data_IF_973387627332
#
_entry.id   IF_973387627332
#
_cell.length_a   1.000
_cell.length_b   1.000
_cell.length_c   1.000
_cell.angle_alpha   90.00
_cell.angle_beta   90.00
_cell.angle_gamma   90.00
#
_symmetry.space_group_name_H-M   'P 1'
#
loop_
_entity.id
_entity.type
_entity.pdbx_description
1 polymer ?
#
# COMPACT_ATOMS: atom_id res chain seq x y z
N UNK A 1 17.80 2.77 2.91
CA UNK A 1 17.46 3.90 1.88
C UNK A 1 18.51 4.84 1.29
N UNK A 2 19.08 3.98 0.01
CA UNK A 2 19.78 4.96 -0.31
C UNK A 2 19.48 6.63 -1.26
N UNK A 3 18.18 6.42 -1.35
CA UNK A 3 17.86 7.98 -1.75
C UNK A 3 17.28 8.48 -0.36
N UNK A 4 17.70 10.14 -0.55
CA UNK A 4 17.56 11.13 0.35
C UNK A 4 17.13 12.07 -0.04
N UNK A 5 16.20 12.82 0.57
CA UNK A 5 15.67 14.33 -0.25
C UNK A 5 16.78 15.21 -0.22
N UNK A 6 16.63 16.18 -0.64
CA UNK A 6 17.74 17.24 -0.81
C UNK A 6 16.40 18.31 -0.24
N UNK A 7 17.24 19.08 0.95
CA UNK A 7 16.53 20.32 1.48
C UNK A 7 16.05 20.05 3.13
N UNK A 8 15.17 20.87 3.50
CA UNK A 8 14.49 20.94 4.58
C UNK A 8 13.21 20.01 4.61
N UNK A 9 12.82 19.65 5.35
CA UNK A 9 11.13 19.32 5.79
C UNK A 9 10.30 20.20 6.08
N UNK A 10 9.13 20.25 5.49
CA UNK A 10 8.14 20.87 5.94
C UNK A 10 7.69 20.63 7.68
N UNK A 11 7.17 22.02 7.68
CA UNK A 11 6.58 22.24 8.91
C UNK A 11 5.50 21.43 9.18
N UNK A 12 5.20 20.24 10.50
CA UNK A 12 4.24 19.43 10.75
C UNK A 12 4.44 18.24 9.74
N UNK A 13 5.06 18.23 8.91
CA UNK A 13 5.38 16.62 8.01
C UNK A 13 5.91 15.38 9.20
N UNK A 14 5.67 14.30 8.79
CA UNK A 14 5.97 13.08 9.76
C UNK A 14 6.91 12.51 8.94
N UNK A 15 8.21 12.28 9.59
CA UNK A 15 10.00 12.00 8.84
C UNK A 15 10.40 10.58 10.20
N UNK A 16 10.66 9.85 9.15
CA UNK A 16 11.95 8.92 9.97
C UNK A 16 12.76 9.32 10.12
N UNK A 17 13.70 9.32 11.58
CA UNK A 17 15.19 9.42 11.96
C UNK A 17 15.51 8.56 13.02
N UNK A 18 17.11 8.59 13.03
CA UNK A 18 17.49 7.72 13.64
C UNK A 18 18.27 8.00 15.10
N UNK A 19 18.02 7.73 16.01
CA UNK A 19 18.93 8.15 17.47
C UNK A 19 20.23 8.14 17.30
N UNK A 20 20.58 9.31 17.18
CA UNK A 20 22.42 9.78 17.67
C UNK A 20 22.83 9.72 18.90
N UNK A 21 22.30 10.59 19.34
CA UNK A 21 22.78 11.24 21.19
C UNK A 21 21.86 11.53 21.98
N UNK A 22 21.49 10.67 23.19
CA UNK A 22 20.50 11.35 24.16
C UNK A 22 21.31 12.14 25.24
N UNK A 23 20.78 13.56 25.51
CA UNK A 23 21.49 13.82 26.25
C UNK A 23 20.47 14.35 27.28
N UNK A 24 20.51 14.91 28.46
CA UNK A 24 19.83 15.18 29.66
C UNK A 24 18.46 15.85 29.64
N UNK A 25 18.53 17.19 28.75
CA UNK A 25 17.23 17.65 28.24
C UNK A 25 16.72 17.44 26.73
N UNK A 26 17.75 16.89 25.96
CA UNK A 26 17.31 17.26 24.38
C UNK A 26 18.33 15.65 23.44
N UNK A 27 17.28 15.04 22.71
CA UNK A 27 17.70 14.31 21.97
C UNK A 27 17.94 14.33 20.72
N UNK A 28 19.32 14.22 19.72
CA UNK A 28 19.85 14.52 18.76
C UNK A 28 19.54 13.51 17.98
N UNK A 29 18.75 13.33 16.84
CA UNK A 29 18.50 12.48 15.52
C UNK A 29 19.22 13.02 14.49
N UNK A 30 19.02 11.84 13.52
CA UNK A 30 19.83 12.29 11.87
C UNK A 30 18.39 11.60 10.98
N UNK A 31 17.40 12.60 10.12
CA UNK A 31 16.59 12.24 9.35
C UNK A 31 16.64 11.59 8.37
N UNK A 32 16.63 10.40 8.62
CA UNK A 32 16.85 9.52 7.59
C UNK A 32 16.73 9.32 5.95
N UNK A 33 15.45 10.36 5.18
CA UNK A 33 14.70 10.15 4.85
C UNK A 33 15.54 11.79 4.11
N UNK A 34 16.17 12.63 4.38
CA UNK A 34 16.86 13.96 4.18
C UNK A 34 18.52 13.61 4.02
N UNK A 35 19.13 13.94 3.80
CA UNK A 35 20.59 14.19 3.26
C UNK A 35 21.41 15.69 4.22
N UNK A 36 22.05 14.75 5.39
CA UNK A 36 23.06 15.42 6.64
C UNK A 36 22.28 16.08 7.44
N UNK A 37 20.92 16.28 7.47
CA UNK A 37 19.72 16.68 8.03
C UNK A 37 19.68 15.91 9.69
N UNK A 38 20.40 17.02 10.31
CA UNK A 38 20.05 16.45 11.89
C UNK A 38 19.31 17.34 12.79
N UNK A 39 17.74 16.82 13.44
CA UNK A 39 16.95 17.28 14.23
C UNK A 39 17.44 17.01 15.82
N UNK A 40 16.67 17.75 16.40
CA UNK A 40 16.44 18.32 18.17
C UNK A 40 14.98 17.81 18.81
N UNK A 41 15.04 16.39 19.60
CA UNK A 41 13.36 16.43 20.18
C UNK A 41 13.90 16.96 21.51
N UNK A 42 13.44 17.73 21.96
CA UNK A 42 13.14 18.74 23.70
C UNK A 42 12.78 17.54 24.30
N UNK A 43 12.63 17.23 25.62
CA UNK A 43 12.54 15.79 26.76
C UNK A 43 10.81 16.21 26.87
N UNK A 44 10.23 17.81 26.74
CA UNK A 44 8.86 17.81 26.71
C UNK A 44 8.02 17.02 25.75
N UNK A 45 8.42 17.30 24.12
CA UNK A 45 8.00 17.05 22.82
C UNK A 45 8.23 15.12 22.95
N UNK A 46 8.78 14.25 23.88
CA UNK A 46 8.99 12.74 23.90
C UNK A 46 7.58 11.61 24.04
N UNK A 47 7.12 12.57 25.58
CA UNK A 47 6.02 11.66 26.13
C UNK A 47 4.66 12.72 26.65
N UNK A 48 3.62 12.30 26.95
CA UNK A 48 2.78 12.75 27.76
C UNK A 48 2.86 12.76 28.91
N UNK A 49 3.73 13.78 30.17
CA UNK A 49 3.69 13.60 31.54
C UNK A 49 5.13 13.66 31.85
N UNK A 50 5.52 13.44 33.08
CA UNK A 50 6.64 13.87 33.41
C UNK A 50 7.50 12.19 33.08
N UNK A 51 8.55 12.59 32.71
CA UNK A 51 9.75 11.26 32.39
C UNK A 51 10.30 11.16 33.60
N UNK A 52 10.70 9.94 33.98
CA UNK A 52 11.79 9.53 35.13
C UNK A 52 12.88 9.03 34.43
N UNK A 53 12.82 8.43 33.75
CA UNK A 53 13.80 7.75 32.84
C UNK A 53 13.65 8.38 31.01
N UNK A 54 14.77 8.93 30.30
CA UNK A 54 14.48 9.20 28.77
C UNK A 54 14.88 7.53 28.05
N UNK A 55 15.52 7.22 28.52
CA UNK A 55 15.94 5.43 28.13
C UNK A 55 14.93 4.46 27.71
N UNK A 56 13.59 4.76 28.55
CA UNK A 56 12.50 3.63 28.12
C UNK A 56 11.51 4.22 27.14
N UNK A 57 12.24 5.41 26.65
CA UNK A 57 11.47 6.07 25.46
C UNK A 57 11.99 6.12 24.25
N UNK A 58 13.24 6.17 24.29
CA UNK A 58 14.25 6.47 23.49
C UNK A 58 15.76 5.59 23.48
N UNK A 59 16.28 5.01 22.48
CA UNK A 59 17.46 4.38 22.35
C UNK A 59 18.39 4.60 21.52
N UNK A 60 19.44 4.97 21.37
CA UNK A 60 20.46 5.33 20.81
C UNK A 60 20.71 4.26 19.50
N UNK A 61 20.77 4.59 18.47
CA UNK A 61 20.62 4.12 17.13
C UNK A 61 19.57 3.38 16.76
N UNK A 62 17.94 3.13 17.27
CA UNK A 62 17.02 3.30 16.75
C UNK A 62 16.04 4.36 15.70
N UNK A 63 15.24 3.67 15.07
CA UNK A 63 14.31 4.62 14.34
C UNK A 63 13.12 4.53 15.49
N UNK A 64 12.80 5.78 15.14
CA UNK A 64 11.73 6.83 15.37
C UNK A 64 10.91 7.70 14.53
N UNK A 65 9.57 7.94 14.57
CA UNK A 65 8.62 7.87 13.71
C UNK A 65 8.29 9.88 14.61
N UNK A 66 8.75 10.68 13.79
CA UNK A 66 8.37 11.72 14.54
C UNK A 66 7.63 12.95 13.86
N UNK A 67 7.01 13.92 14.48
CA UNK A 67 6.74 15.11 13.61
C UNK A 67 7.12 16.50 13.81
N UNK A 68 7.67 17.05 12.67
CA UNK A 68 8.21 18.40 12.38
C UNK A 68 7.78 19.05 12.94
N UNK A 69 8.06 19.96 14.14
CA UNK A 69 7.82 21.46 14.77
C UNK A 69 7.49 22.45 14.07
N UNK A 70 9.47 22.73 13.69
CA UNK A 70 9.96 23.89 13.54
C UNK A 70 11.38 23.42 12.80
N UNK A 71 11.65 24.53 11.62
CA UNK A 71 12.62 24.39 10.73
C UNK A 71 13.90 25.55 10.92
N UNK A 72 14.49 25.57 11.81
CA UNK A 72 15.23 26.83 11.04
C UNK A 72 16.58 26.71 10.23
N UNK A 73 16.31 26.95 9.07
CA UNK A 73 16.67 27.65 7.81
C UNK A 73 18.20 28.04 7.93
N UNK A 74 18.32 29.11 9.00
CA UNK A 74 19.86 29.90 9.00
C UNK A 74 20.69 28.78 9.48
N UNK A 75 20.34 27.73 10.98
CA UNK A 75 20.80 26.79 11.21
C UNK A 75 21.34 25.55 10.82
N UNK A 76 20.36 25.89 10.12
CA UNK A 76 19.99 23.97 9.49
C UNK A 76 19.44 23.00 10.43
N UNK A 77 18.56 23.35 11.08
CA UNK A 77 18.39 22.80 12.76
C UNK A 77 16.64 22.50 12.59
N UNK A 78 16.44 21.24 12.96
CA UNK A 78 14.39 20.90 12.70
C UNK A 78 14.35 20.41 14.37
N UNK A 79 13.15 20.72 14.39
CA UNK A 79 13.05 20.46 15.86
C UNK A 79 11.21 19.98 15.70
N UNK A 80 11.82 18.86 16.84
CA UNK A 80 10.74 17.23 16.25
C UNK A 80 10.33 17.09 17.43
N UNK A 81 9.25 15.91 16.98
CA UNK A 81 8.08 16.50 18.38
C UNK A 81 7.89 14.32 18.33
N UNK A 82 7.88 13.32 19.32
CA UNK A 82 7.48 11.79 19.09
C UNK A 82 6.41 12.06 19.43
N UNK A 83 5.98 12.66 20.64
CA UNK A 83 4.73 12.68 21.05
C UNK A 83 3.34 13.34 20.11
N UNK A 84 3.20 14.27 19.54
CA UNK A 84 2.96 14.70 18.61
C UNK A 84 2.21 13.93 17.48
N UNK A 85 2.91 12.80 17.49
CA UNK A 85 2.63 11.73 15.84
C UNK A 85 1.28 11.01 16.34
N UNK A 86 0.28 11.10 15.88
CA UNK A 86 -1.14 10.29 16.30
C UNK A 86 -0.40 8.56 15.99
N UNK A 87 -1.29 7.61 16.65
CA UNK A 87 -0.65 6.20 16.04
C UNK A 87 -1.00 5.50 14.59
N UNK A 88 -2.12 6.27 13.59
CA UNK A 88 -2.66 6.07 12.87
C UNK A 88 -1.52 6.76 11.69
N UNK A 89 -1.06 8.08 11.99
CA UNK A 89 0.31 8.41 10.91
C UNK A 89 1.20 7.46 11.12
N UNK A 90 1.96 7.11 12.56
CA UNK A 90 2.79 6.06 12.88
C UNK A 90 2.85 4.95 12.19
N UNK A 91 1.85 4.40 12.29
CA UNK A 91 1.54 2.98 11.55
C UNK A 91 1.88 3.39 10.38
N UNK A 92 1.16 3.80 9.69
CA UNK A 92 1.14 4.41 8.29
C UNK A 92 2.47 5.00 7.80
N UNK A 93 3.23 5.63 8.59
CA UNK A 93 4.49 6.10 8.39
C UNK A 93 6.17 4.96 8.52
N UNK A 94 5.31 3.52 9.31
CA UNK A 94 5.90 2.79 9.33
C UNK A 94 6.48 1.45 8.39
N UNK A 95 4.47 1.54 7.75
CA UNK A 95 4.61 0.74 6.16
C UNK A 95 5.00 0.84 5.44
N UNK A 96 4.76 2.32 5.47
CA UNK A 96 5.65 3.20 3.59
C UNK A 96 6.95 2.80 4.10
N UNK A 97 7.96 2.98 4.78
CA UNK A 97 8.93 3.19 5.74
C UNK A 97 9.22 1.01 5.49
N UNK A 98 8.40 0.39 5.58
CA UNK A 98 8.85 -1.10 5.10
C UNK A 98 8.58 -1.88 4.21
N UNK A 99 7.85 -0.87 3.15
CA UNK A 99 7.82 -1.06 1.63
C UNK A 99 8.59 -0.24 0.80
N UNK A 100 9.65 0.94 1.18
CA UNK A 100 10.51 1.42 0.86
C UNK A 100 11.47 0.18 0.80
N UNK A 101 11.54 -0.64 1.77
CA UNK A 101 12.82 -0.89 2.28
C UNK A 101 12.62 -2.50 1.32
N UNK A 102 11.38 -3.00 1.21
CA UNK A 102 11.43 -4.11 0.34
C UNK A 102 11.42 -3.70 -1.62
N UNK A 103 11.16 -2.42 -1.50
CA UNK A 103 11.37 -2.22 -3.03
C UNK A 103 12.71 -1.42 -3.22
N UNK A 104 13.62 -1.34 -2.76
CA UNK A 104 15.17 -0.82 -2.53
C UNK A 104 15.69 -2.62 -2.90
N UNK A 105 15.22 -3.67 -2.24
CA UNK A 105 16.09 -4.85 -2.18
C UNK A 105 15.33 -5.08 -3.63
N UNK A 106 14.43 -5.03 -3.93
CA UNK A 106 14.23 -5.75 -4.87
C UNK A 106 14.50 -4.98 -6.30
N UNK A 107 14.52 -3.27 -6.46
CA UNK A 107 15.81 -2.78 -7.01
C UNK A 107 17.57 -3.35 -6.61
N UNK A 108 17.69 -3.71 -5.94
CA UNK A 108 19.16 -4.17 -5.74
C UNK A 108 18.83 -6.01 -6.43
N UNK A 109 18.20 -6.53 -6.47
CA UNK A 109 18.18 -7.44 -7.03
C UNK A 109 17.94 -7.60 -8.48
N UNK A 110 17.17 -6.91 -8.79
CA UNK A 110 17.17 -6.08 -10.41
C UNK A 110 18.43 -5.70 -10.87
N UNK A 111 19.48 -4.97 -10.20
CA UNK A 111 20.62 -4.45 -10.47
C UNK A 111 21.22 -5.51 -10.67
N UNK A 112 21.21 -6.94 -9.72
CA UNK A 112 22.58 -8.21 -9.40
C UNK A 112 21.90 -8.76 -11.17
N UNK A 113 20.78 -8.62 -11.56
CA UNK A 113 20.57 -9.53 -12.99
C UNK A 113 21.37 -8.30 -14.00
N UNK A 114 21.18 -7.23 -13.77
CA UNK A 114 21.47 -6.35 -15.06
C UNK A 114 23.36 -6.36 -15.10
N UNK A 115 24.22 -6.32 -13.82
CA UNK A 115 25.31 -6.65 -12.97
C UNK A 115 25.68 -5.09 -12.90
N UNK A 116 24.48 -3.99 -12.29
CA UNK A 116 25.16 -3.14 -11.73
C UNK A 116 24.68 -3.08 -10.19
N UNK A 117 25.24 -2.13 -9.76
CA UNK A 117 25.62 -1.81 -7.87
C UNK A 117 24.06 -1.40 -7.89
N UNK A 118 23.70 -1.24 -6.73
CA UNK A 118 22.76 -0.37 -6.34
C UNK A 118 22.58 1.16 -6.46
N UNK A 119 23.62 1.92 -5.97
CA UNK A 119 24.21 3.17 -6.16
C UNK A 119 23.87 3.39 -7.94
N UNK A 120 24.69 2.17 -8.76
CA UNK A 120 23.90 2.68 -10.04
C UNK A 120 22.62 2.37 -10.74
N UNK A 121 22.12 1.56 -9.78
CA UNK A 121 20.63 1.57 -10.44
C UNK A 121 20.24 3.17 -9.74
N UNK A 122 20.07 3.53 -8.22
CA UNK A 122 19.79 4.69 -8.56
C UNK A 122 19.85 5.95 -9.55
N UNK A 123 21.22 5.81 -10.06
CA UNK A 123 21.23 6.75 -10.61
C UNK A 123 20.82 6.73 -12.11
N UNK A 124 20.32 5.13 -12.53
CA UNK A 124 20.24 4.80 -13.49
C UNK A 124 18.55 4.79 -14.09
N UNK A 125 17.80 4.56 -12.66
CA UNK A 125 16.42 3.97 -12.71
C UNK A 125 15.24 4.92 -11.53
N UNK A 126 16.41 4.36 -10.61
CA UNK A 126 15.79 4.97 -8.92
C UNK A 126 15.76 6.64 -8.95
N UNK A 127 16.42 7.38 -9.04
CA UNK A 127 15.88 8.56 -9.48
C UNK A 127 14.99 9.48 -10.12
N UNK A 128 14.78 8.46 -11.20
CA UNK A 128 13.71 8.88 -12.51
C UNK A 128 11.88 8.34 -11.67
N UNK A 129 12.53 7.17 -11.06
CA UNK A 129 10.86 6.53 -10.70
C UNK A 129 10.84 7.44 -9.37
N UNK A 130 11.41 8.01 -8.67
CA UNK A 130 10.89 8.72 -7.59
C UNK A 130 10.77 9.94 -7.97
N UNK A 131 11.34 10.68 -8.99
CA UNK A 131 10.81 12.08 -9.19
C UNK A 131 9.52 12.28 -9.91
N UNK A 132 9.18 10.79 -10.43
CA UNK A 132 8.01 10.74 -10.86
C UNK A 132 6.56 10.26 -9.96
N UNK A 133 6.73 9.38 -9.22
CA UNK A 133 5.91 8.34 -8.37
C UNK A 133 6.13 8.98 -6.54
N UNK A 134 6.98 10.12 -6.49
CA UNK A 134 7.58 10.16 -5.27
C UNK A 134 8.13 9.97 -4.42
N UNK A 135 7.76 8.09 -4.36
CA UNK A 135 8.29 6.70 -3.50
C UNK A 135 8.43 5.62 -4.63
N UNK A 136 9.21 4.87 -4.06
CA UNK A 136 9.73 3.49 -4.60
C UNK A 136 9.09 2.66 -4.90
N UNK A 137 8.55 2.63 -3.53
CA UNK A 137 6.84 1.73 -2.93
C UNK A 137 6.20 2.20 -3.69
N UNK A 138 5.81 3.23 -4.16
CA UNK A 138 4.32 3.87 -4.84
C UNK A 138 4.49 3.25 -6.43
N UNK A 139 5.93 3.55 -7.02
CA UNK A 139 6.21 3.10 -8.73
C UNK A 139 6.21 1.58 -8.77
N UNK A 140 6.45 1.21 -7.39
CA UNK A 140 6.43 -0.70 -7.77
C UNK A 140 5.23 -1.11 -8.01
N UNK A 141 4.39 -0.91 -6.66
CA UNK A 141 2.61 -1.18 -6.91
C UNK A 141 1.76 -0.66 -8.09
N UNK A 142 2.38 0.69 -8.67
CA UNK A 142 2.23 0.95 -10.26
C UNK A 142 2.40 0.50 -11.14
N UNK A 143 3.83 -0.10 -11.12
CA UNK A 143 4.19 -0.84 -11.85
C UNK A 143 3.52 -2.51 -12.39
N UNK A 144 3.26 -2.71 -10.88
CA UNK A 144 2.90 -4.42 -10.70
C UNK A 144 1.29 -4.04 -11.00
N UNK A 145 0.18 -3.41 -11.09
CA UNK A 145 -0.86 -2.86 -11.50
C UNK A 145 -0.73 -2.69 -13.14
N UNK A 146 0.00 -1.95 -13.45
CA UNK A 146 -0.29 -0.80 -14.56
C UNK A 146 0.94 -1.67 -15.82
N UNK A 147 1.75 -2.26 -15.29
CA UNK A 147 2.77 -3.07 -15.95
C UNK A 147 3.99 -2.12 -16.86
N UNK A 148 3.97 -1.78 -18.00
CA UNK A 148 4.38 -1.37 -18.79
C UNK A 148 4.29 0.03 -18.99
N UNK A 149 3.13 0.18 -19.25
CA UNK A 149 2.33 1.63 -19.48
C UNK A 149 2.57 2.68 -18.12
N UNK A 150 2.74 2.44 -16.70
CA UNK A 150 3.10 3.09 -15.86
C UNK A 150 4.63 3.48 -15.91
N UNK A 151 5.14 3.04 -16.63
CA UNK A 151 6.97 3.66 -16.76
C UNK A 151 7.09 4.07 -18.12
N UNK A 152 6.40 4.58 -19.53
CA UNK A 152 6.11 4.65 -20.22
C UNK A 152 6.87 5.66 -20.83
N UNK A 153 6.10 6.70 -19.99
CA UNK A 153 6.51 8.44 -20.17
C UNK A 153 8.28 8.20 -19.24
N UNK A 154 8.76 7.92 -19.02
CA UNK A 154 10.13 7.49 -18.22
C UNK A 154 11.07 7.41 -19.29
N UNK A 155 10.96 6.76 -20.62
CA UNK A 155 11.74 6.51 -21.49
C UNK A 155 13.27 5.69 -21.54
N UNK A 156 12.99 4.67 -20.72
CA UNK A 156 13.74 3.43 -20.10
C UNK A 156 13.86 2.91 -21.31
N UNK A 157 15.33 2.11 -21.44
CA UNK A 157 15.16 1.22 -22.52
C UNK A 157 14.67 0.03 -22.56
N UNK A 158 13.88 -0.39 -23.49
CA UNK A 158 13.03 -1.37 -23.63
C UNK A 158 13.62 -2.21 -22.91
N UNK A 159 14.33 -3.14 -23.46
CA UNK A 159 15.14 -4.31 -22.46
C UNK A 159 14.75 -4.48 -20.91
N UNK A 160 15.33 -3.23 -20.65
CA UNK A 160 15.48 -3.30 -19.28
C UNK A 160 13.99 -2.55 -18.66
N UNK A 161 13.29 -2.15 -18.70
CA UNK A 161 11.61 -1.60 -19.07
C UNK A 161 10.89 -2.80 -18.74
N UNK A 162 10.87 -4.15 -19.16
CA UNK A 162 10.69 -4.79 -19.52
C UNK A 162 11.24 -5.66 -18.43
N UNK A 163 12.43 -5.94 -18.39
CA UNK A 163 12.98 -6.44 -17.43
C UNK A 163 12.56 -5.96 -15.44
N UNK A 164 12.42 -4.94 -15.81
CA UNK A 164 11.92 -3.78 -14.51
C UNK A 164 10.61 -4.17 -13.99
N UNK A 165 9.40 -4.72 -15.49
CA UNK A 165 7.94 -4.63 -14.93
C UNK A 165 7.67 -6.08 -14.75
N UNK A 166 8.57 -7.14 -14.99
CA UNK A 166 8.34 -8.76 -15.04
C UNK A 166 8.89 -8.96 -13.54
N UNK A 167 10.01 -8.70 -12.96
CA UNK A 167 10.33 -8.93 -11.97
C UNK A 167 9.31 -8.34 -10.38
N UNK A 168 9.43 -6.77 -10.75
CA UNK A 168 8.31 -6.12 -10.35
C UNK A 168 6.84 -6.98 -10.18
N UNK A 169 6.21 -7.33 -10.87
CA UNK A 169 4.92 -8.78 -11.31
C UNK A 169 5.23 -9.83 -10.61
N UNK A 170 6.23 -10.52 -10.88
CA UNK A 170 6.33 -11.44 -10.06
C UNK A 170 6.41 -11.72 -8.58
N UNK A 171 7.08 -10.12 -8.46
CA UNK A 171 7.72 -10.77 -6.91
C UNK A 171 6.73 -9.81 -5.63
N UNK A 172 5.91 -8.77 -6.43
CA UNK A 172 4.95 -7.84 -5.30
C UNK A 172 3.59 -8.24 -6.06
N UNK A 173 3.06 -8.48 -4.66
CA UNK A 173 1.69 -9.55 -5.23
C UNK A 173 0.71 -8.22 -5.70
N UNK A 174 -0.10 -7.54 -6.32
CA UNK A 174 -1.13 -6.22 -6.79
C UNK A 174 -1.72 -6.57 -5.16
N UNK A 175 -1.81 -5.13 -5.17
CA UNK A 175 -2.78 -4.49 -3.71
C UNK A 175 -4.03 -5.15 -4.55
N UNK A 176 -4.73 -6.23 -3.87
CA UNK A 176 -6.09 -6.74 -4.46
C UNK A 176 -6.83 -6.47 -3.34
N UNK A 177 -7.68 -5.42 -3.52
CA UNK A 177 -8.92 -5.52 -3.01
C UNK A 177 -10.09 -6.35 -2.92
N UNK A 178 -10.51 -7.09 -1.58
CA UNK A 178 -11.88 -7.51 -1.80
C UNK A 178 -13.28 -6.67 -1.82
N UNK A 179 -13.85 -6.75 -2.25
CA UNK A 179 -15.24 -6.66 -2.12
C UNK A 179 -16.14 -7.50 -2.56
N UNK A 180 -16.75 -7.64 -1.20
CA UNK A 180 -17.91 -8.26 -1.13
C UNK A 180 -19.65 -8.34 -0.84
N UNK A 181 -20.54 -9.33 -1.24
CA UNK A 181 -21.97 -8.85 -1.10
C UNK A 181 -22.42 -10.43 -0.42
N UNK A 182 -23.61 -10.98 0.34
CA UNK A 182 -24.03 -11.55 0.73
C UNK A 182 -25.62 -11.31 0.17
N UNK A 183 -25.59 -12.65 -0.79
CA UNK A 183 -26.67 -12.47 -1.42
C UNK A 183 -28.13 -14.22 -0.29
N UNK A 184 -29.02 -13.95 -0.60
CA UNK A 184 -30.23 -15.09 -0.42
C UNK A 184 -30.54 -15.58 -1.74
N UNK A 185 -30.50 -16.74 -1.93
CA UNK A 185 -30.94 -17.42 -3.08
C UNK A 185 -31.62 -18.48 -2.93
N UNK A 186 -32.76 -18.17 -3.71
CA UNK A 186 -33.99 -19.35 -2.86
C UNK A 186 -34.78 -19.52 -4.48
N UNK A 187 -34.53 -21.09 -4.74
CA UNK A 187 -36.06 -21.52 -6.20
C UNK A 187 -37.00 -22.07 -5.29
N UNK A 188 -37.95 -22.67 -5.54
CA UNK A 188 -39.39 -23.02 -4.96
C UNK A 188 -39.47 -24.40 -6.34
N UNK A 189 -38.80 -24.54 -7.43
CA UNK A 189 -38.40 -25.57 -8.27
C UNK A 189 -38.32 -26.69 -7.84
N UNK A 190 -38.50 -27.68 -8.36
CA UNK A 190 -38.36 -29.31 -8.03
C UNK A 190 -37.15 -29.34 -8.08
N UNK A 191 -36.26 -28.89 -8.95
CA UNK A 191 -34.84 -28.92 -8.92
C UNK A 191 -34.13 -27.61 -8.35
N UNK A 192 -34.66 -27.09 -7.44
CA UNK A 192 -34.17 -25.61 -7.21
C UNK A 192 -32.89 -25.78 -6.60
N UNK A 193 -32.04 -26.70 -6.20
CA UNK A 193 -30.47 -26.98 -6.04
C UNK A 193 -29.41 -26.54 -7.49
N UNK A 194 -29.91 -27.72 -8.31
CA UNK A 194 -29.78 -27.27 -10.04
C UNK A 194 -29.85 -25.54 -10.42
N UNK A 195 -31.42 -25.64 -10.03
CA UNK A 195 -31.16 -23.94 -10.80
C UNK A 195 -30.28 -22.93 -10.23
N UNK A 196 -30.16 -22.79 -8.57
CA UNK A 196 -28.85 -22.45 -7.73
C UNK A 196 -27.72 -22.49 -8.44
N UNK A 197 -27.56 -23.82 -8.69
CA UNK A 197 -26.31 -23.89 -9.23
C UNK A 197 -26.02 -23.77 -10.68
N UNK A 198 -26.70 -24.05 -11.81
CA UNK A 198 -26.92 -23.13 -13.08
C UNK A 198 -26.52 -21.40 -12.88
N UNK A 199 -27.17 -20.78 -12.30
CA UNK A 199 -27.17 -19.52 -12.02
C UNK A 199 -25.91 -18.68 -11.75
N UNK A 200 -25.48 -19.55 -10.57
CA UNK A 200 -23.96 -19.46 -10.37
C UNK A 200 -22.61 -19.79 -11.15
N UNK A 201 -22.69 -20.94 -12.16
CA UNK A 201 -22.23 -20.94 -13.28
C UNK A 201 -22.05 -20.07 -14.71
N UNK A 202 -23.05 -19.50 -14.59
CA UNK A 202 -23.69 -18.23 -15.62
C UNK A 202 -22.87 -16.81 -15.08
N UNK A 203 -22.88 -16.99 -14.18
CA UNK A 203 -22.55 -15.40 -13.22
C UNK A 203 -20.75 -15.56 -13.28
N UNK A 204 -20.21 -17.13 -12.99
CA UNK A 204 -19.04 -17.23 -13.17
C UNK A 204 -18.44 -17.18 -15.02
N UNK A 205 -18.89 -18.02 -15.46
CA UNK A 205 -19.08 -17.95 -17.12
C UNK A 205 -18.88 -15.85 -17.16
N UNK A 206 -19.75 -15.61 -16.69
CA UNK A 206 -19.70 -13.84 -16.98
C UNK A 206 -18.94 -13.59 -16.78
N UNK A 207 -18.25 -13.69 -15.33
CA UNK A 207 -16.75 -12.94 -14.73
C UNK A 207 -15.77 -13.25 -15.80
N UNK A 208 -15.44 -14.91 -16.30
CA UNK A 208 -14.27 -15.33 -16.87
C UNK A 208 -14.36 -14.28 -18.31
N UNK A 209 -15.51 -14.50 -19.07
CA UNK A 209 -15.49 -13.47 -20.18
C UNK A 209 -15.23 -11.95 -20.29
N UNK A 210 -15.28 -11.26 -19.17
CA UNK A 210 -14.75 -10.14 -18.59
C UNK A 210 -13.34 -9.92 -17.39
N UNK A 211 -12.63 -11.20 -17.36
CA UNK A 211 -11.51 -11.22 -17.01
C UNK A 211 -11.56 -10.75 -15.40
N UNK A 212 -12.95 -11.07 -14.90
CA UNK A 212 -13.22 -10.51 -13.48
C UNK A 212 -12.95 -11.59 -12.34
N UNK A 213 -11.98 -10.97 -11.38
CA UNK A 213 -11.75 -12.33 -10.24
C UNK A 213 -12.74 -12.48 -9.59
N UNK A 214 -13.85 -13.51 -9.80
CA UNK A 214 -14.76 -13.80 -8.76
C UNK A 214 -14.61 -14.92 -8.20
N UNK A 215 -14.90 -14.66 -6.77
CA UNK A 215 -14.96 -16.24 -5.53
C UNK A 215 -16.44 -16.18 -5.13
N UNK A 216 -17.28 -17.56 -5.32
CA UNK A 216 -18.30 -17.30 -4.99
C UNK A 216 -18.57 -18.59 -3.48
N UNK A 217 -18.89 -18.15 -2.79
CA UNK A 217 -18.85 -18.76 -1.33
C UNK A 217 -19.80 -19.42 -0.72
N UNK A 218 -20.84 -20.37 -1.13
CA UNK A 218 -21.84 -21.09 0.15
C UNK A 218 -21.13 -20.72 1.91
N UNK A 219 -22.17 -20.24 2.29
CA UNK A 219 -22.16 -19.86 3.77
C UNK A 219 -22.72 -20.50 4.44
N UNK A 220 -24.09 -20.52 4.34
CA UNK A 220 -25.50 -21.22 4.60
C UNK A 220 -26.58 -21.40 3.80
N UNK A 221 -27.73 -22.63 3.60
CA UNK A 221 -29.18 -21.93 3.19
C UNK A 221 -29.47 -20.90 3.96
N UNK A 222 -30.04 -20.11 2.98
CA UNK A 222 -29.89 -19.66 1.43
C UNK A 222 -29.12 -18.69 1.10
N UNK A 223 -28.56 -18.68 1.92
CA UNK A 223 -26.83 -17.50 1.81
C UNK A 223 -25.48 -17.88 1.34
N UNK A 224 -25.43 -17.15 0.12
CA UNK A 224 -24.17 -16.98 -1.24
C UNK A 224 -23.48 -15.94 -0.62
N UNK A 225 -22.34 -15.69 -0.56
CA UNK A 225 -21.48 -14.42 -1.01
C UNK A 225 -20.31 -14.40 -2.13
N UNK A 226 -20.57 -13.93 -2.94
CA UNK A 226 -20.14 -13.39 -3.39
C UNK A 226 -19.00 -12.49 -3.19
N UNK A 227 -17.54 -12.50 -3.88
CA UNK A 227 -16.44 -11.87 -3.97
C UNK A 227 -15.81 -11.69 -5.20
N UNK A 228 -15.43 -10.06 -5.13
CA UNK A 228 -14.81 -9.84 -6.20
C UNK A 228 -13.48 -9.40 -6.05
N UNK A 229 -12.65 -9.44 -6.60
CA UNK A 229 -11.15 -9.20 -6.10
C UNK A 229 -10.86 -8.40 -7.76
N UNK A 230 -10.09 -6.91 -7.27
CA UNK A 230 -9.59 -5.84 -8.16
C UNK A 230 -8.62 -5.50 -7.79
N UNK A 231 -8.29 -4.64 -8.28
CA UNK A 231 -6.79 -3.64 -8.43
C UNK A 231 -7.33 -2.57 -7.56
N UNK A 232 -8.42 -1.82 -7.84
CA UNK A 232 -9.22 -0.49 -6.93
C UNK A 232 -10.44 -0.57 -6.26
N UNK A 233 -10.88 -0.20 -5.28
CA UNK A 233 -12.15 -0.56 -4.49
C UNK A 233 -13.36 0.08 -5.57
N UNK A 234 -13.36 0.69 -6.42
CA UNK A 234 -13.96 1.58 -7.46
C UNK A 234 -14.08 0.57 -8.21
N UNK A 235 -13.39 -0.36 -9.26
CA UNK A 235 -13.46 -0.86 -10.44
C UNK A 235 -14.32 -2.10 -9.09
N UNK A 236 -14.13 -3.03 -8.84
CA UNK A 236 -14.18 -4.01 -7.36
C UNK A 236 -15.89 -3.55 -7.44
N UNK A 237 -16.41 -2.67 -7.04
CA UNK A 237 -17.65 -2.57 -6.81
C UNK A 237 -18.31 -2.47 -8.23
N UNK A 238 -17.63 -1.94 -9.27
CA UNK A 238 -19.01 -1.73 -10.55
C UNK A 238 -18.43 -3.29 -10.95
N UNK A 239 -17.52 -4.10 -10.64
CA UNK A 239 -17.64 -5.64 -11.30
C UNK A 239 -18.34 -6.49 -10.22
N UNK A 240 -18.72 -6.16 -9.05
CA UNK A 240 -19.52 -6.55 -8.37
C UNK A 240 -20.72 -6.45 -8.44
N UNK A 241 -21.32 -5.24 -9.00
CA UNK A 241 -22.61 -4.62 -9.31
C UNK A 241 -23.24 -5.59 -10.76
N UNK A 242 -22.33 -5.72 -11.42
CA UNK A 242 -22.78 -6.33 -12.85
C UNK A 242 -22.60 -7.79 -12.69
N UNK A 243 -21.69 -8.73 -11.69
CA UNK A 243 -21.40 -10.23 -11.49
C UNK A 243 -23.16 -10.11 -10.96
N UNK A 244 -23.63 -9.16 -9.55
CA UNK A 244 -24.69 -9.38 -9.20
C UNK A 244 -25.96 -8.85 -10.17
N UNK A 245 -26.00 -8.02 -11.37
CA UNK A 245 -27.26 -8.22 -12.36
C UNK A 245 -27.61 -9.68 -12.80
N UNK A 246 -26.20 -10.07 -13.12
CA UNK A 246 -26.36 -11.30 -14.17
C UNK A 246 -27.03 -12.43 -13.17
N UNK A 247 -26.36 -12.21 -11.74
CA UNK A 247 -27.43 -13.39 -10.81
C UNK A 247 -28.88 -13.01 -10.70
N UNK A 248 -29.39 -11.88 -10.57
CA UNK A 248 -30.68 -11.05 -10.29
C UNK A 248 -31.46 -11.78 -11.98
N UNK A 249 -31.00 -11.31 -12.65
CA UNK A 249 -31.73 -11.77 -14.00
C UNK A 249 -31.69 -13.07 -14.21
N UNK A 250 -30.70 -13.70 -13.87
CA UNK A 250 -31.18 -15.38 -14.45
C UNK A 250 -32.28 -16.10 -13.32
N UNK A 251 -32.26 -15.41 -12.15
CA UNK A 251 -32.69 -16.03 -10.88
C UNK A 251 -34.25 -15.82 -11.44
N UNK A 252 -34.70 -14.14 -11.84
CA UNK A 252 -36.09 -13.86 -12.45
C UNK A 252 -36.90 -14.81 -13.76
N UNK A 253 -35.38 -15.16 -14.35
CA UNK A 253 -35.61 -15.93 -15.83
C UNK A 253 -36.60 -17.32 -14.96
N UNK A 254 -35.54 -18.05 -13.53
CA UNK A 254 -36.39 -19.49 -13.11
C UNK A 254 -37.07 -19.19 -12.08
N UNK A 255 -37.85 -18.08 -11.88
CA UNK A 255 -39.07 -17.47 -10.71
C UNK A 255 -38.15 -18.10 -9.76
N UNK A 256 -36.92 -17.63 -9.08
CA UNK A 256 -36.56 -17.59 -7.69
C UNK A 256 -36.37 -16.09 -7.32
N UNK A 257 -36.08 -16.20 -5.94
CA UNK A 257 -36.22 -15.25 -5.11
C UNK A 257 -34.51 -14.88 -4.99
N UNK A 258 -34.32 -13.20 -4.85
CA UNK A 258 -32.90 -13.03 -4.66
C UNK A 258 -32.74 -11.65 -3.84
N UNK A 259 -32.22 -11.83 -2.75
CA UNK A 259 -32.31 -10.78 -2.00
C UNK A 259 -31.23 -10.36 -1.12
N UNK A 260 -31.10 -9.13 -1.13
CA UNK A 260 -29.55 -8.52 -1.23
C UNK A 260 -29.32 -8.00 0.57
N UNK A 261 -28.26 -9.20 1.40
CA UNK A 261 -28.17 -8.62 2.61
C UNK A 261 -27.40 -7.31 2.84
N UNK A 262 -28.06 -6.46 3.22
CA UNK A 262 -27.44 -4.76 3.59
C UNK A 262 -26.71 -5.31 4.69
N UNK A 263 -25.72 -5.06 4.66
CA UNK A 263 -24.73 -4.80 6.22
C UNK A 263 -25.28 -3.37 6.70
N UNK A 264 -25.75 -3.98 8.32
CA UNK A 264 -26.28 -2.76 8.97
C UNK A 264 -25.31 -2.72 10.00
#
# INVERSE_FOLDING_TARGET
>A
MFYKKKGLPEENSIVLCTVKKILFHSIFVELDEYEHQEGMIHISEIAPGRIRNIRDYVIEGKKLVVQVLRVDKERRQVDLSLRRVPLSLRNKKNEEYKQEIKSEKLLEYIGKELKIDLKGMYLKMGHKLIDHFGLLGIAFNDISAYGIEAIKELNFPQKEAELLVRIVQEKIKPVEVVVNTTLILQSFSEKGVEDIKTVLEEAEKYAKKKEIKVNIVYISAPKYRIEVTSAEYKIAEEELEEVNKVIFDEMKKRKGIVELVKKK
#
